data_IF_931060621028
#
_entry.id   IF_931060621028
#
_cell.length_a   1.000
_cell.length_b   1.000
_cell.length_c   1.000
_cell.angle_alpha   90.00
_cell.angle_beta   90.00
_cell.angle_gamma   90.00
#
_symmetry.space_group_name_H-M   'P 1'
#
loop_
_entity.id
_entity.type
_entity.pdbx_description
1 polymer ?
#
# COMPACT_ATOMS: atom_id res chain seq x y z
N UNK A 1 -14.58 33.42 -8.13
CA UNK A 1 -14.34 31.85 -8.35
C UNK A 1 -13.65 31.19 -7.49
N UNK A 2 -13.70 29.80 -6.98
CA UNK A 2 -12.96 28.94 -6.08
C UNK A 2 -12.55 27.94 -6.48
N UNK A 3 -11.30 28.41 -7.24
CA UNK A 3 -10.66 27.02 -7.64
C UNK A 3 -9.58 26.46 -6.91
N UNK A 4 -10.18 25.72 -5.98
CA UNK A 4 -9.33 25.03 -4.82
C UNK A 4 -8.90 23.60 -4.89
N UNK A 5 -7.77 23.95 -5.19
CA UNK A 5 -6.73 22.69 -5.69
C UNK A 5 -6.45 21.68 -4.35
N UNK A 6 -7.60 20.43 -4.61
CA UNK A 6 -7.67 19.57 -3.38
C UNK A 6 -6.46 18.64 -3.85
N UNK A 7 -5.60 18.47 -2.99
CA UNK A 7 -4.50 16.73 -3.22
C UNK A 7 -5.80 15.87 -3.02
N UNK A 8 -5.89 14.86 -3.61
CA UNK A 8 -6.53 13.45 -3.44
C UNK A 8 -5.50 12.90 -3.34
N UNK A 9 -5.56 11.77 -2.15
CA UNK A 9 -4.50 10.74 -2.00
C UNK A 9 -4.74 10.22 -3.46
N UNK A 10 -3.42 9.52 -3.51
CA UNK A 10 -3.11 8.58 -4.79
C UNK A 10 -3.86 7.31 -4.42
N UNK A 11 -3.65 6.50 -5.41
CA UNK A 11 -4.42 4.90 -5.55
C UNK A 11 -3.25 4.04 -4.29
N UNK A 12 -2.00 4.32 -4.55
CA UNK A 12 -0.91 3.82 -3.83
C UNK A 12 -1.05 4.70 -2.59
N UNK A 13 -1.37 6.27 -1.75
CA UNK A 13 -1.50 5.86 -0.93
C UNK A 13 -2.88 5.28 0.21
N UNK A 14 -3.58 5.04 -0.52
CA UNK A 14 -4.73 4.14 -0.20
C UNK A 14 -4.39 2.64 -0.30
N UNK A 15 -3.56 2.57 -0.94
CA UNK A 15 -2.88 0.57 -0.98
C UNK A 15 -1.87 0.93 0.63
N UNK A 16 -0.88 1.74 1.00
CA UNK A 16 -0.38 1.93 1.76
C UNK A 16 -0.67 2.05 2.71
N UNK A 17 -1.90 2.79 3.06
CA UNK A 17 -3.26 2.75 4.59
C UNK A 17 -3.59 1.49 4.57
N UNK A 18 -4.18 0.43 3.92
CA UNK A 18 -4.48 -0.41 3.81
C UNK A 18 -3.80 -1.38 4.33
N UNK A 19 -2.59 -1.13 3.96
CA UNK A 19 -1.34 -2.60 4.15
C UNK A 19 -1.30 -2.35 5.96
N UNK A 20 -0.93 -0.52 6.09
CA UNK A 20 -0.77 -0.57 7.30
C UNK A 20 -1.74 -1.04 8.27
N UNK A 21 -2.89 -0.53 7.56
CA UNK A 21 -4.50 -1.19 8.42
C UNK A 21 -4.07 -2.73 9.18
N UNK A 22 -3.23 -3.52 8.75
CA UNK A 22 -2.32 -4.77 8.62
C UNK A 22 -3.71 -5.99 8.83
N UNK A 23 -4.79 -5.39 8.87
CA UNK A 23 -5.56 -7.00 8.18
C UNK A 23 -5.45 -7.52 6.84
N UNK A 24 -5.29 -9.24 7.41
CA UNK A 24 -5.14 -10.69 6.34
C UNK A 24 -6.12 -9.78 4.90
N UNK A 25 -7.58 -9.71 5.26
CA UNK A 25 -8.15 -9.21 4.13
C UNK A 25 -8.05 -8.11 3.68
N UNK A 26 -7.24 -6.99 4.13
CA UNK A 26 -6.80 -5.85 3.32
C UNK A 26 -5.96 -5.98 2.55
N UNK A 27 -5.01 -7.00 2.73
CA UNK A 27 -3.55 -6.87 1.96
C UNK A 27 -3.99 -7.63 0.91
N UNK A 28 -5.11 -8.64 0.63
CA UNK A 28 -6.10 -9.35 -0.33
C UNK A 28 -6.33 -8.16 -0.89
N UNK A 29 -7.39 -7.15 -0.35
CA UNK A 29 -7.62 -6.41 -1.49
C UNK A 29 -6.86 -5.30 -1.85
N UNK A 30 -5.90 -4.75 -1.14
CA UNK A 30 -4.96 -4.36 -2.07
C UNK A 30 -3.92 -5.17 -3.20
N UNK A 31 -3.74 -6.56 -2.80
CA UNK A 31 -3.29 -7.39 -4.46
C UNK A 31 -4.57 -6.87 -5.23
N UNK A 32 -5.81 -7.32 -5.07
CA UNK A 32 -6.86 -7.65 -6.60
C UNK A 32 -6.57 -5.80 -6.98
N UNK A 33 -6.53 -5.00 -6.15
CA UNK A 33 -6.45 -3.95 -6.64
C UNK A 33 -4.98 -3.50 -7.77
N UNK A 34 -3.74 -3.85 -6.90
CA UNK A 34 -2.89 -4.02 -7.80
C UNK A 34 -2.70 -4.78 -9.14
N UNK A 35 -3.03 -5.97 -9.03
CA UNK A 35 -3.53 -6.89 -10.05
C UNK A 35 -4.56 -5.81 -11.27
N UNK A 36 -5.42 -4.86 -10.86
CA UNK A 36 -6.40 -4.63 -11.31
C UNK A 36 -6.16 -3.16 -12.29
N UNK A 37 -4.86 -2.75 -11.60
CA UNK A 37 -4.45 -1.53 -12.11
C UNK A 37 -2.57 -1.77 -12.37
N UNK A 38 -2.35 -1.71 -12.93
CA UNK A 38 -1.21 -2.24 -13.65
C UNK A 38 -0.09 -1.12 -13.37
N UNK A 39 -1.07 0.51 -13.67
CA UNK A 39 -0.03 1.46 -13.71
C UNK A 39 0.27 2.01 -12.05
N UNK A 40 0.19 1.32 -11.07
CA UNK A 40 -0.03 1.75 -9.73
C UNK A 40 1.88 1.54 -9.44
N UNK A 41 2.74 2.38 -8.99
CA UNK A 41 3.65 2.34 -8.46
C UNK A 41 3.86 1.60 -7.29
N UNK A 42 4.07 0.32 -7.53
CA UNK A 42 4.81 -0.48 -6.73
C UNK A 42 6.37 -0.33 -5.88
N UNK A 43 6.94 0.54 -6.51
CA UNK A 43 7.83 1.01 -6.13
C UNK A 43 7.79 2.16 -4.62
N UNK A 44 7.26 3.14 -4.90
CA UNK A 44 6.48 3.87 -4.05
C UNK A 44 5.50 3.07 -2.85
N UNK A 45 5.48 2.30 -3.38
CA UNK A 45 4.65 1.19 -2.41
C UNK A 45 4.96 1.09 -1.16
N UNK A 46 6.39 0.21 -1.98
CA UNK A 46 7.65 -0.41 -1.62
C UNK A 46 8.17 0.45 -0.59
N UNK A 47 8.72 1.95 -0.94
CA UNK A 47 9.48 2.61 0.17
C UNK A 47 8.60 3.28 1.02
N UNK A 48 7.03 3.42 1.08
CA UNK A 48 6.40 4.15 2.18
C UNK A 48 6.38 2.80 2.91
N UNK A 49 5.92 1.40 2.83
CA UNK A 49 5.79 0.27 3.43
C UNK A 49 7.27 0.10 4.28
N UNK A 50 8.19 0.38 3.84
CA UNK A 50 10.06 0.31 4.79
C UNK A 50 10.03 1.89 5.27
N UNK A 51 9.90 2.77 5.36
CA UNK A 51 9.56 3.53 5.69
C UNK A 51 8.32 3.28 7.46
N UNK A 52 7.11 3.44 7.06
CA UNK A 52 6.59 2.88 7.85
C UNK A 52 6.98 1.61 9.35
N UNK A 53 7.43 0.65 7.81
CA UNK A 53 8.10 -0.48 9.07
C UNK A 53 9.31 0.05 9.88
N UNK A 54 10.09 0.83 9.74
CA UNK A 54 11.16 2.03 10.43
C UNK A 54 10.14 2.92 11.45
N UNK A 55 9.06 3.34 10.97
CA UNK A 55 8.95 4.11 11.66
C UNK A 55 7.95 3.44 13.26
N UNK A 56 7.31 2.46 12.85
CA UNK A 56 6.35 1.91 13.98
C UNK A 56 7.00 0.80 14.18
N UNK A 57 8.20 0.26 13.98
CA UNK A 57 9.14 -0.95 14.27
C UNK A 57 8.71 -2.23 14.16
N UNK A 58 7.95 -1.86 13.33
CA UNK A 58 6.90 -3.32 12.79
C UNK A 58 7.01 -3.64 11.62
N UNK A 59 7.11 -5.25 11.15
CA UNK A 59 7.65 -5.42 9.81
C UNK A 59 7.32 -5.44 8.79
N UNK A 60 5.88 -4.62 8.40
CA UNK A 60 4.91 -4.82 7.51
C UNK A 60 5.21 -4.79 5.83
N UNK A 61 6.89 -4.55 5.62
CA UNK A 61 7.21 -5.05 4.36
C UNK A 61 7.03 -6.16 4.35
N UNK A 62 7.86 -7.21 5.03
CA UNK A 62 7.92 -8.62 5.32
C UNK A 62 7.20 -9.24 5.38
N UNK A 63 5.71 -9.04 6.14
CA UNK A 63 4.70 -8.97 6.09
C UNK A 63 3.72 -8.89 4.28
N UNK A 64 4.11 -7.99 3.95
CA UNK A 64 3.48 -7.98 2.32
C UNK A 64 4.39 -8.83 1.90
N UNK A 65 5.88 -9.26 1.80
CA UNK A 65 6.49 -9.55 1.37
C UNK A 65 5.99 -11.43 0.96
N UNK A 66 6.08 -11.83 2.16
CA UNK A 66 5.56 -13.13 2.91
C UNK A 66 4.18 -13.27 2.25
N UNK A 67 3.33 -12.71 2.44
CA UNK A 67 1.84 -12.92 1.57
C UNK A 67 2.04 -12.71 0.28
N UNK A 68 2.45 -11.84 -0.54
CA UNK A 68 2.89 -11.86 -1.93
C UNK A 68 3.08 -13.31 -2.64
N UNK A 69 4.08 -13.32 -1.78
CA UNK A 69 5.08 -15.06 -1.89
C UNK A 69 3.91 -16.08 -2.24
N UNK A 70 3.35 -15.78 -0.57
CA UNK A 70 2.14 -17.48 -0.79
C UNK A 70 1.25 -17.13 -1.64
N UNK A 71 1.31 -16.00 -2.36
CA UNK A 71 0.08 -15.77 -2.96
C UNK A 71 0.87 -16.01 -4.56
N UNK A 72 1.61 -16.93 -4.77
CA UNK A 72 2.29 -16.71 -6.26
C UNK A 72 2.20 -18.42 -6.26
#
# INVERSE_FOLDING_TARGET
MGKTSVRFASVEDVIVHKVIAGRPRDLEDVRSILIKNPGVDLAYVRRWLKEFSEALAEPFLERFEQTWEESQ
#
